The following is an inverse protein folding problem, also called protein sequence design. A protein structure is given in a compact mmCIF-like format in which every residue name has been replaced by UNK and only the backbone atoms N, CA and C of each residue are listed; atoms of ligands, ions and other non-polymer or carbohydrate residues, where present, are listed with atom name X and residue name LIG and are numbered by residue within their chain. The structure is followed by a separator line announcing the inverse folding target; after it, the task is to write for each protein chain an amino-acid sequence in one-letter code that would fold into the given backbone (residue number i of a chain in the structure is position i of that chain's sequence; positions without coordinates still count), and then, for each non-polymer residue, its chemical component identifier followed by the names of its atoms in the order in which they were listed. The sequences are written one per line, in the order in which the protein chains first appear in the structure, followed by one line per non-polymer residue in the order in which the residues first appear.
data_IF_430487873477
#
_entry.id   IF_430487873477
#
_cell.length_a   1.000
_cell.length_b   1.000
_cell.length_c   1.000
_cell.angle_alpha   90.00
_cell.angle_beta   90.00
_cell.angle_gamma   90.00
#
_symmetry.space_group_name_H-M   'P 1'
#
loop_
_entity.id
_entity.type
_entity.pdbx_description
1 polymer ?
#
# COMPACT_ATOMS: atom_id res chain seq x y z
N UNK A 1 13.91 -3.30 -5.28
CA UNK A 1 12.54 -4.57 -5.13
C UNK A 1 11.63 -3.87 -4.38
N UNK A 2 12.77 -3.46 -3.02
CA UNK A 2 11.72 -3.22 -2.01
C UNK A 2 10.83 -2.26 -2.03
N UNK A 3 10.96 -0.85 -2.18
CA UNK A 3 9.96 0.39 -2.43
C UNK A 3 8.62 -0.13 -3.58
N UNK A 4 8.99 -1.52 -4.65
CA UNK A 4 7.70 -2.00 -5.54
C UNK A 4 7.13 -2.52 -4.71
N UNK A 5 7.56 -3.71 -3.99
CA UNK A 5 6.63 -4.62 -3.15
C UNK A 5 5.65 -3.96 -2.25
N UNK A 6 6.52 -2.91 -1.51
CA UNK A 6 6.13 -1.92 -0.26
C UNK A 6 4.85 -1.60 -0.46
N UNK A 7 4.84 -0.61 -1.75
CA UNK A 7 4.07 0.37 -2.35
C UNK A 7 2.26 -0.50 -2.46
N UNK A 8 2.82 -1.61 -3.14
CA UNK A 8 1.79 -2.30 -3.35
C UNK A 8 0.91 -3.40 -2.12
N UNK A 9 1.66 -3.67 -1.11
CA UNK A 9 1.51 -4.20 -0.35
C UNK A 9 1.28 -3.00 1.45
N UNK A 10 1.42 -1.99 1.11
CA UNK A 10 2.01 -0.85 2.13
C UNK A 10 -0.28 0.13 1.69
N UNK A 11 -0.49 0.01 0.96
CA UNK A 11 -1.91 0.42 0.96
C UNK A 11 -2.70 -0.45 1.78
N UNK A 12 -2.30 -1.30 2.14
CA UNK A 12 -3.48 -2.51 2.55
C UNK A 12 -3.32 -2.96 3.86
N UNK A 13 -1.70 -2.08 4.93
CA UNK A 13 -1.61 -2.65 5.96
C UNK A 13 -1.98 -2.05 7.28
N UNK A 14 -3.20 -2.54 7.92
CA UNK A 14 -3.56 -2.59 9.04
C UNK A 14 -2.47 -1.79 10.03
N UNK A 15 -1.41 -2.32 10.25
CA UNK A 15 -0.04 -2.14 10.78
C UNK A 15 0.98 -1.64 10.43
N UNK A 16 2.21 -1.85 10.74
CA UNK A 16 3.66 -1.73 9.89
C UNK A 16 4.55 -2.01 11.33
N UNK A 17 5.24 -3.40 10.88
CA UNK A 17 6.75 -2.99 11.99
C UNK A 17 7.50 -2.59 11.79
N UNK A 18 8.38 -1.36 11.81
CA UNK A 18 9.18 -0.47 11.15
C UNK A 18 10.61 -1.22 11.97
N UNK A 19 11.69 -2.25 11.15
CA UNK A 19 12.82 -2.48 11.58
C UNK A 19 14.06 -1.53 11.58
N UNK A 20 14.52 -1.12 12.84
CA UNK A 20 15.68 -0.41 12.35
C UNK A 20 16.99 -1.10 13.50
N UNK A 21 17.97 -0.75 12.56
CA UNK A 21 19.07 -1.75 13.43
C UNK A 21 19.94 -0.20 14.52
N UNK A 22 20.06 -1.07 15.90
CA UNK A 22 20.61 -0.42 16.81
C UNK A 22 21.88 0.22 16.57
N UNK A 23 22.24 -0.65 15.45
CA UNK A 23 24.12 -0.44 15.27
C UNK A 23 24.62 0.52 14.13
N UNK A 24 23.24 0.88 13.56
CA UNK A 24 23.11 2.25 12.33
C UNK A 24 22.18 3.24 12.56
N UNK A 25 21.07 2.83 13.40
CA UNK A 25 20.47 4.15 13.64
C UNK A 25 19.30 4.30 12.15
N UNK A 26 18.27 5.18 12.17
CA UNK A 26 17.45 5.37 11.35
C UNK A 26 18.27 5.63 9.94
N UNK A 27 18.15 5.06 8.89
CA UNK A 27 18.74 5.59 7.72
C UNK A 27 17.76 5.86 6.29
N UNK A 28 18.31 6.60 5.77
CA UNK A 28 17.86 7.19 4.76
C UNK A 28 16.28 6.16 3.76
N UNK A 29 16.52 5.26 3.83
CA UNK A 29 15.16 4.18 3.69
C UNK A 29 14.37 3.82 4.33
N UNK A 30 14.71 4.26 6.41
CA UNK A 30 13.93 4.56 7.36
C UNK A 30 13.12 5.77 7.06
N UNK A 31 13.49 7.24 6.84
CA UNK A 31 12.98 7.64 6.26
C UNK A 31 11.87 7.40 5.51
N UNK A 32 12.25 6.79 4.15
CA UNK A 32 11.43 6.76 3.00
C UNK A 32 10.02 5.97 3.07
N UNK A 33 10.49 4.53 4.14
CA UNK A 33 9.61 4.09 4.53
C UNK A 33 8.32 4.00 5.05
N UNK A 34 8.66 6.03 6.26
CA UNK A 34 7.27 6.05 7.54
C UNK A 34 6.77 6.83 6.34
N UNK A 35 7.47 7.62 6.03
CA UNK A 35 7.16 8.43 4.89
C UNK A 35 5.79 7.86 4.15
N UNK A 36 6.58 6.72 2.76
CA UNK A 36 5.78 6.19 2.40
C UNK A 36 4.41 5.45 3.13
N UNK A 37 4.40 4.65 4.04
CA UNK A 37 3.58 4.31 5.19
C UNK A 37 2.47 5.88 5.90
N UNK A 38 2.82 6.69 5.87
CA UNK A 38 1.95 8.04 5.54
C UNK A 38 1.04 7.90 4.56
N UNK A 39 1.62 7.82 3.39
CA UNK A 39 0.93 8.06 2.26
C UNK A 39 0.23 7.59 1.34
N UNK A 40 0.02 6.05 1.92
CA UNK A 40 -0.41 5.06 1.07
C UNK A 40 -1.25 4.64 2.92
N UNK A 41 -1.22 4.89 3.98
CA UNK A 41 -2.83 4.80 5.05
C UNK A 41 -2.14 4.12 5.80
N UNK A 42 -0.82 3.53 6.06
CA UNK A 42 -0.91 2.85 7.42
C UNK A 42 -0.80 4.15 8.22
N UNK A 43 -2.08 3.34 9.05
CA UNK A 43 -2.37 3.77 10.58
C UNK A 43 -1.37 3.84 11.67
N UNK A 44 -1.21 2.39 12.18
CA UNK A 44 -0.07 2.16 13.09
C UNK A 44 1.22 1.39 12.92
N UNK A 45 2.15 2.05 13.20
CA UNK A 45 3.85 1.60 12.89
C UNK A 45 4.36 0.94 14.81
N UNK A 46 4.55 -0.01 14.76
CA UNK A 46 5.50 -0.73 15.79
C UNK A 46 6.97 -0.39 15.51
N UNK A 47 7.76 -0.31 16.51
CA UNK A 47 9.15 -0.57 16.09
C UNK A 47 9.78 -1.74 16.41
N UNK A 48 10.49 -2.23 16.26
CA UNK A 48 11.83 -3.09 16.56
C UNK A 48 13.11 -2.76 16.25
N UNK A 49 13.71 -2.34 17.37
CA UNK A 49 14.84 -1.58 17.31
C UNK A 49 15.68 -2.95 17.31
N UNK A 50 16.33 -3.53 16.41
CA UNK A 50 16.85 -4.93 16.28
C UNK A 50 18.50 -4.88 16.27
N UNK A 51 19.10 -5.98 16.73
CA UNK A 51 20.70 -6.31 16.68
C UNK A 51 21.30 -5.47 17.83
N UNK A 52 20.29 -5.58 19.10
CA UNK A 52 20.68 -4.95 20.17
C UNK A 52 21.75 -6.08 20.94
N UNK A 53 21.78 -7.02 20.58
CA UNK A 53 23.19 -8.17 21.46
C UNK A 53 24.45 -7.86 20.82
N UNK A 54 24.44 -6.84 19.85
CA UNK A 54 25.71 -6.35 19.26
C UNK A 54 26.20 -4.28 20.01
N UNK A 55 25.20 -4.06 21.11
CA UNK A 55 25.20 -2.81 21.51
C UNK A 55 24.89 -2.80 23.18
N UNK A 56 26.35 -2.62 24.07
CA UNK A 56 26.15 -2.71 25.05
C UNK A 56 26.27 -1.28 25.66
N UNK A 57 26.11 -0.20 25.34
CA UNK A 57 25.70 1.03 25.33
C UNK A 57 24.04 1.16 25.73
N UNK A 58 23.52 1.15 26.62
CA UNK A 58 22.35 2.20 27.11
C UNK A 58 21.88 3.29 26.84
N UNK A 59 22.72 4.30 26.78
CA UNK A 59 22.76 5.62 26.55
C UNK A 59 22.77 5.78 24.47
N UNK A 60 23.09 4.56 24.04
CA UNK A 60 23.14 4.70 22.48
C UNK A 60 21.83 4.09 22.05
N UNK A 61 21.18 3.21 22.94
CA UNK A 61 19.96 2.64 22.59
C UNK A 61 19.10 3.47 22.41
N UNK A 62 18.92 4.51 24.06
CA UNK A 62 18.17 5.74 23.92
C UNK A 62 17.77 6.49 22.96
N UNK A 63 19.34 7.43 22.55
CA UNK A 63 19.00 8.31 21.51
C UNK A 63 19.05 7.82 19.87
N UNK A 64 19.13 6.58 19.95
CA UNK A 64 18.34 6.22 18.67
C UNK A 64 17.16 5.85 18.87
N UNK A 65 16.31 5.14 19.79
CA UNK A 65 14.76 5.50 20.39
C UNK A 65 14.40 6.95 19.89
N UNK A 66 14.81 7.64 20.63
CA UNK A 66 14.65 9.07 20.45
C UNK A 66 14.93 9.86 18.67
N UNK A 67 15.55 9.27 18.38
CA UNK A 67 15.58 10.07 16.69
C UNK A 67 14.59 8.95 16.25
N UNK A 68 14.35 7.60 16.22
CA UNK A 68 12.94 7.22 15.57
C UNK A 68 11.74 7.88 16.11
N UNK A 69 11.70 7.97 17.49
CA UNK A 69 9.99 9.27 17.76
C UNK A 69 9.91 10.54 16.75
N UNK A 70 11.10 11.06 16.76
CA UNK A 70 11.06 12.16 16.18
C UNK A 70 11.15 11.92 14.81
N UNK A 71 11.64 10.92 13.94
CA UNK A 71 11.36 10.62 12.59
C UNK A 71 10.08 10.38 12.31
N UNK A 72 9.56 9.14 13.42
CA UNK A 72 7.87 9.05 13.08
C UNK A 72 6.97 10.56 13.82
N UNK A 73 7.02 11.09 14.09
CA UNK A 73 6.53 12.38 14.56
C UNK A 73 6.64 13.50 13.67
N UNK A 74 7.92 13.64 12.71
CA UNK A 74 8.30 14.28 11.57
C UNK A 74 7.34 14.18 10.57
N UNK A 75 6.93 12.54 10.13
CA UNK A 75 5.63 12.13 9.43
C UNK A 75 3.90 11.97 9.87
N UNK A 76 3.62 12.73 11.10
CA UNK A 76 2.23 12.47 11.99
C UNK A 76 2.53 11.18 12.07
N UNK A 77 3.22 10.56 12.74
CA UNK A 77 2.78 9.49 13.36
C UNK A 77 3.43 9.92 14.75
N UNK A 78 2.41 9.23 16.01
CA UNK A 78 2.62 9.40 16.94
C UNK A 78 3.58 8.74 18.14
N UNK A 79 4.91 9.51 17.67
CA UNK A 79 6.18 8.98 17.88
C UNK A 79 6.29 8.87 19.40
N UNK A 80 6.15 9.77 20.36
CA UNK A 80 5.90 9.35 21.89
C UNK A 80 5.24 8.28 22.31
N UNK A 81 3.98 7.78 21.72
CA UNK A 81 3.20 6.66 22.11
C UNK A 81 3.74 5.40 21.51
N UNK A 82 4.90 5.51 20.63
CA UNK A 82 4.39 4.33 19.66
C UNK A 82 5.88 3.61 20.37
N UNK A 83 5.01 2.20 20.22
CA UNK A 83 5.56 1.08 20.79
C UNK A 83 7.43 0.62 20.19
N UNK A 84 8.25 0.78 21.28
CA UNK A 84 9.27 0.47 20.76
C UNK A 84 10.02 -0.94 21.77
N UNK A 85 10.57 -1.89 21.06
CA UNK A 85 10.42 -3.30 21.53
C UNK A 85 12.05 -3.23 21.10
N UNK A 86 12.97 -2.77 21.68
CA UNK A 86 14.13 -3.18 21.66
C UNK A 86 14.82 -5.00 21.84
N UNK A 87 15.34 -5.57 21.25
CA UNK A 87 16.09 -7.36 20.52
C UNK A 87 16.40 -7.57 19.73
N UNK A 88 17.33 -8.64 19.42
CA UNK A 88 17.76 -9.36 18.78
C UNK A 88 17.30 -10.52 17.71
N UNK A 89 17.01 -10.00 16.57
CA UNK A 89 16.18 -11.42 15.80
C UNK A 89 17.18 -12.62 15.67
N UNK A 90 18.30 -12.07 15.72
CA UNK A 90 19.21 -13.17 15.42
C UNK A 90 19.39 -14.30 16.57
N UNK A 91 19.53 -13.85 18.05
CA UNK A 91 19.82 -14.34 19.20
C UNK A 91 18.06 -15.20 19.41
N UNK A 92 17.35 -14.31 18.80
CA UNK A 92 16.04 -14.90 19.40
C UNK A 92 15.67 -16.44 18.32
N UNK A 93 16.12 -16.23 16.85
CA UNK A 93 15.97 -17.23 15.84
C UNK A 93 16.59 -18.11 16.21
N UNK A 94 18.18 -18.27 16.99
CA UNK A 94 19.31 -19.35 17.84
C UNK A 94 18.67 -20.01 19.00
N UNK A 95 17.47 -19.31 19.56
CA UNK A 95 16.56 -20.33 20.94
C UNK A 95 17.03 -19.91 21.62
N UNK A 96 17.68 -18.45 22.26
CA UNK A 96 17.68 -17.83 23.20
C UNK A 96 16.49 -17.45 23.82
N UNK A 97 16.06 -17.95 24.58
CA UNK A 97 15.23 -17.35 25.44
C UNK A 97 15.29 -16.28 26.22
N UNK A 98 16.09 -15.41 26.49
CA UNK A 98 15.96 -13.39 26.81
C UNK A 98 15.25 -13.01 25.38
N UNK A 99 16.08 -13.30 24.23
CA UNK A 99 15.41 -12.18 22.85
C UNK A 99 14.65 -13.27 22.28
N UNK A 100 13.63 -14.30 22.54
CA UNK A 100 12.56 -15.01 22.10
C UNK A 100 11.59 -13.90 22.83
N UNK A 101 11.47 -13.82 24.41
CA UNK A 101 10.69 -12.94 25.27
C UNK A 101 10.42 -11.72 24.35
N UNK A 102 11.79 -11.20 23.81
CA UNK A 102 11.20 -9.65 23.17
C UNK A 102 10.39 -10.38 21.71
N UNK A 103 10.51 -10.89 20.98
CA UNK A 103 9.42 -11.52 20.07
C UNK A 103 7.93 -11.86 20.11
N UNK A 104 8.11 -12.27 21.14
CA UNK A 104 6.63 -12.10 22.15
C UNK A 104 6.29 -10.83 22.56
N UNK A 105 6.96 -9.87 23.56
CA UNK A 105 6.81 -8.62 23.30
C UNK A 105 6.34 -7.35 22.31
N UNK A 106 6.85 -8.09 21.25
CA UNK A 106 6.33 -7.15 20.15
C UNK A 106 5.12 -7.88 19.56
N UNK A 107 4.50 -9.28 19.66
CA UNK A 107 3.93 -9.84 19.45
C UNK A 107 2.40 -8.91 20.08
N UNK A 108 2.89 -8.91 21.52
CA UNK A 108 1.83 -8.07 22.60
C UNK A 108 1.22 -6.99 21.67
N UNK A 109 2.46 -6.21 21.43
CA UNK A 109 1.82 -4.90 20.56
C UNK A 109 1.02 -5.01 19.39
N UNK A 110 1.42 -6.22 18.62
CA UNK A 110 0.58 -6.25 17.91
C UNK A 110 -0.43 -6.23 18.14
N UNK A 111 -1.21 -6.90 19.10
CA UNK A 111 -2.51 -7.67 19.81
C UNK A 111 -3.12 -5.97 20.29
N UNK A 112 -2.23 -5.36 21.13
CA UNK A 112 -2.96 -3.87 21.90
C UNK A 112 -2.65 -3.01 21.43
N UNK A 113 -1.72 -2.66 20.41
CA UNK A 113 -1.50 -1.42 19.87
C UNK A 113 -2.32 -0.96 18.88
N UNK A 114 -2.90 -1.86 17.77
CA UNK A 114 -3.21 -2.17 16.73
C UNK A 114 -4.70 -2.21 16.95
N UNK A 115 -5.35 -1.70 16.97
CA UNK A 115 -7.00 -1.82 16.72
C UNK A 115 -7.79 -2.77 15.71
N UNK A 116 -8.63 -3.96 16.42
CA UNK A 116 -9.08 -5.21 15.19
C UNK A 116 -9.92 -3.63 13.99
N UNK A 117 -9.19 -3.67 12.82
CA UNK A 117 -9.57 -2.95 11.62
C UNK A 117 -11.07 -2.97 11.67
N UNK A 118 -11.32 -2.07 11.20
CA UNK A 118 -13.36 -2.18 11.02
C UNK A 118 -13.21 -2.69 9.41
N UNK A 119 -13.43 -3.84 9.23
CA UNK A 119 -13.55 -4.33 7.97
C UNK A 119 -14.56 -3.62 7.99
N UNK A 120 -14.09 -3.39 6.55
CA UNK A 120 -15.49 -2.62 5.08
C UNK A 120 -16.58 -3.40 4.71
N UNK A 121 -16.97 -4.68 5.78
CA UNK A 121 -17.43 -5.43 5.01
C UNK A 121 -19.22 -5.21 4.47
N UNK A 122 -19.23 -4.01 5.05
CA UNK A 122 -20.79 -3.57 4.82
C UNK A 122 -20.78 -2.46 3.46
N UNK A 123 -19.71 -2.32 2.95
CA UNK A 123 -19.45 -1.72 1.61
C UNK A 123 -19.53 -2.71 0.35
N UNK A 124 -20.02 -2.13 -1.24
CA UNK A 124 -19.46 -2.74 -1.98
C UNK A 124 -18.66 -3.78 -2.18
N UNK A 125 -18.65 -4.77 -2.73
CA UNK A 125 -17.49 -5.62 -2.83
C UNK A 125 -16.94 -5.00 -3.90
N UNK A 126 -14.79 -4.87 -3.48
CA UNK A 126 -13.84 -4.67 -4.54
C UNK A 126 -12.59 -5.41 -4.34
N UNK A 127 -12.11 -6.22 -5.03
CA UNK A 127 -10.54 -6.62 -4.76
C UNK A 127 -9.99 -6.20 -5.65
N UNK A 128 -8.45 -5.74 -5.41
CA UNK A 128 -7.86 -5.42 -6.13
C UNK A 128 -7.02 -6.79 -6.79
N UNK A 129 -6.76 -6.35 -8.39
CA UNK A 129 -6.34 -7.92 -8.68
C UNK A 129 -4.50 -7.71 -8.67
N UNK A 130 -3.87 -8.79 -8.12
CA UNK A 130 -2.07 -8.40 -7.89
C UNK A 130 -1.52 -9.80 -9.10
N UNK A 131 -2.49 -11.23 -8.80
CA UNK A 131 -1.46 -11.74 -9.90
C UNK A 131 -2.74 -12.17 -10.50
N UNK A 132 -2.40 -13.15 -11.50
CA UNK A 132 -3.90 -13.96 -12.17
C UNK A 132 -2.83 -15.78 -12.83
N UNK A 133 -3.63 -16.36 -12.18
CA UNK A 133 -3.32 -17.96 -12.58
C UNK A 133 -4.47 -18.74 -13.73
N UNK A 134 -3.82 -19.64 -13.84
CA UNK A 134 -4.95 -20.13 -14.66
C UNK A 134 -4.12 -22.19 -13.98
N UNK A 135 -5.82 -22.70 -13.56
CA UNK A 135 -5.25 -23.91 -12.83
C UNK A 135 -6.05 -24.89 -13.65
N UNK A 136 -5.68 -25.87 -14.21
CA UNK A 136 -6.11 -27.01 -15.14
C UNK A 136 -7.52 -27.90 -14.42
N UNK A 137 -8.46 -27.65 -15.64
CA UNK A 137 -9.55 -28.16 -14.86
C UNK A 137 -10.45 -27.28 -13.87
N UNK A 138 -9.79 -26.38 -13.59
CA UNK A 138 -10.80 -25.55 -12.87
C UNK A 138 -10.86 -24.42 -13.21
N UNK A 139 -10.06 -23.50 -14.05
CA UNK A 139 -10.54 -22.12 -14.76
C UNK A 139 -9.38 -21.10 -13.92
N UNK A 140 -9.43 -19.76 -14.43
CA UNK A 140 -8.82 -18.85 -14.02
C UNK A 140 -9.08 -18.24 -12.21
N UNK A 141 -8.17 -18.26 -11.98
CA UNK A 141 -7.98 -17.64 -10.55
C UNK A 141 -7.33 -16.50 -10.61
N UNK A 142 -7.89 -15.08 -10.05
CA UNK A 142 -7.42 -14.05 -10.03
C UNK A 142 -6.96 -14.00 -7.86
N UNK A 143 -5.48 -13.03 -7.56
CA UNK A 143 -5.49 -13.28 -6.34
C UNK A 143 -5.41 -12.05 -5.77
N UNK A 144 -5.38 -11.61 -4.56
CA UNK A 144 -5.38 -10.30 -3.84
C UNK A 144 -6.02 -10.23 -2.38
N UNK A 145 -6.28 -9.29 -1.87
CA UNK A 145 -6.41 -8.93 -1.17
C UNK A 145 -8.37 -8.30 -1.21
N UNK A 146 -8.87 -8.46 -0.44
CA UNK A 146 -10.59 -8.02 -0.48
C UNK A 146 -10.12 -6.98 0.51
N UNK A 147 -10.33 -5.41 -0.65
CA UNK A 147 -10.45 -3.83 0.03
C UNK A 147 -11.83 -3.46 0.69
N UNK A 148 -12.50 -4.11 0.12
CA UNK A 148 -14.01 -3.71 1.06
C UNK A 148 -14.93 -5.01 0.69
N UNK A 149 -16.11 -4.81 1.31
CA UNK A 149 -17.83 -5.58 1.09
C UNK A 149 -16.68 -7.56 1.29
N UNK A 150 -18.13 -8.57 0.38
CA UNK A 150 -18.01 -9.91 0.43
C UNK A 150 -17.98 -10.12 -0.45
N UNK A 151 -17.29 -11.05 -0.83
CA UNK A 151 -17.45 -11.98 -2.07
C UNK A 151 -17.96 -13.33 -1.81
N UNK A 152 -19.30 -14.03 -2.28
CA UNK A 152 -19.68 -15.17 -1.97
C UNK A 152 -19.47 -16.11 -3.19
N UNK A 153 -19.30 -17.30 -3.31
CA UNK A 153 -19.38 -18.15 -4.12
C UNK A 153 -20.79 -18.23 -4.97
N UNK A 154 -20.83 -17.90 -6.19
CA UNK A 154 -22.29 -17.30 -7.00
C UNK A 154 -22.78 -16.62 -7.51
N UNK A 155 -21.79 -15.48 -7.07
CA UNK A 155 -22.00 -14.13 -6.91
C UNK A 155 -21.36 -13.47 -8.61
N UNK A 156 -22.67 -12.70 -8.92
CA UNK A 156 -21.96 -11.85 -10.23
C UNK A 156 -20.41 -10.85 -9.98
N UNK A 157 -19.71 -11.07 -10.54
CA UNK A 157 -18.90 -9.63 -10.08
C UNK A 157 -18.54 -8.79 -12.26
N UNK A 158 -17.95 -7.93 -11.67
CA UNK A 158 -17.27 -6.84 -12.82
C UNK A 158 -15.77 -6.65 -12.82
N UNK A 159 -15.29 -6.86 -13.66
CA UNK A 159 -13.89 -6.60 -14.13
C UNK A 159 -13.43 -5.36 -14.59
N UNK A 160 -13.27 -4.53 -13.58
CA UNK A 160 -13.12 -3.24 -14.41
C UNK A 160 -11.75 -2.81 -13.94
N UNK A 161 -11.37 -1.76 -15.31
CA UNK A 161 -10.08 -0.82 -15.48
C UNK A 161 -9.34 -1.70 -16.47
N UNK A 162 -8.13 -0.65 -16.80
CA UNK A 162 -7.18 -0.87 -17.92
C UNK A 162 -8.37 -1.61 -19.41
N UNK A 163 -8.89 -2.48 -19.57
CA UNK A 163 -9.76 -2.78 -20.88
C UNK A 163 -11.17 -3.03 -20.36
N UNK A 164 -12.10 -2.90 -21.26
CA UNK A 164 -13.60 -3.19 -21.56
C UNK A 164 -13.84 -3.81 -20.38
N UNK A 165 -14.85 -3.27 -19.57
CA UNK A 165 -15.37 -3.92 -18.25
C UNK A 165 -15.99 -4.95 -18.63
N UNK A 166 -15.43 -6.38 -18.24
CA UNK A 166 -15.83 -7.70 -18.51
C UNK A 166 -16.84 -8.25 -16.87
N UNK A 167 -18.22 -8.99 -17.54
CA UNK A 167 -18.68 -9.86 -16.44
C UNK A 167 -18.26 -11.28 -16.26
N UNK A 168 -18.26 -11.83 -15.17
CA UNK A 168 -17.61 -12.89 -14.98
C UNK A 168 -18.86 -13.48 -13.37
N UNK A 169 -18.92 -14.69 -13.17
CA UNK A 169 -19.09 -14.99 -11.74
C UNK A 169 -17.91 -15.45 -11.05
N UNK A 170 -18.04 -15.52 -9.78
CA UNK A 170 -17.25 -16.46 -8.40
C UNK A 170 -17.53 -17.71 -8.23
N UNK A 171 -16.98 -18.60 -8.75
CA UNK A 171 -17.54 -19.83 -9.32
C UNK A 171 -16.54 -21.04 -7.93
N UNK A 172 -15.69 -19.79 -7.05
CA UNK A 172 -14.93 -20.39 -5.66
C UNK A 172 -13.92 -19.69 -4.69
N UNK A 173 -13.86 -19.37 -3.63
CA UNK A 173 -13.07 -18.75 -2.78
C UNK A 173 -12.40 -19.76 -2.68
N UNK A 174 -10.94 -19.37 -2.46
CA UNK A 174 -9.63 -20.19 -2.04
C UNK A 174 -8.38 -19.83 -0.74
N UNK A 175 -8.33 -19.46 0.38
CA UNK A 175 -7.51 -18.85 1.07
C UNK A 175 -6.49 -20.12 1.52
N UNK A 176 -5.35 -20.23 1.37
CA UNK A 176 -4.04 -21.44 1.69
C UNK A 176 -4.50 -22.26 1.17
N UNK A 177 -5.03 -22.72 0.27
CA UNK A 177 -5.34 -24.26 0.53
C UNK A 177 -6.73 -24.66 0.61
N UNK A 178 -7.30 -23.89 1.13
CA UNK A 178 -8.60 -24.46 2.08
C UNK A 178 -9.66 -23.45 1.18
N UNK A 179 -10.80 -24.41 1.01
CA UNK A 179 -11.99 -23.73 0.21
C UNK A 179 -13.36 -23.10 1.01
N UNK A 180 -13.74 -21.73 0.91
CA UNK A 180 -14.05 -21.03 1.79
C UNK A 180 -15.49 -20.50 1.11
N UNK A 181 -16.53 -20.46 1.54
CA UNK A 181 -17.84 -20.03 0.84
C UNK A 181 -17.67 -18.75 0.34
N UNK A 182 -17.11 -17.91 1.59
CA UNK A 182 -16.96 -16.53 0.70
C UNK A 182 -15.83 -16.01 1.35
N UNK A 183 -15.41 -14.72 0.70
CA UNK A 183 -14.36 -13.62 1.02
C UNK A 183 -14.13 -12.40 1.59
N UNK A 184 -13.80 -12.13 2.61
CA UNK A 184 -14.18 -11.10 3.22
C UNK A 184 -13.26 -10.19 3.52
N UNK A 185 -13.99 -8.35 3.78
CA UNK A 185 -12.84 -7.41 4.01
C UNK A 185 -11.27 -7.53 4.60
N UNK A 186 -10.25 -7.36 3.91
CA UNK A 186 -9.61 -7.57 4.82
C UNK A 186 -8.59 -8.86 4.75
N UNK A 187 -9.30 -9.67 3.89
CA UNK A 187 -8.80 -11.44 3.64
C UNK A 187 -7.90 -11.39 2.23
N UNK A 188 -6.41 -12.30 2.41
CA UNK A 188 -6.05 -12.64 1.02
C UNK A 188 -6.67 -13.57 0.52
N UNK A 189 -7.30 -14.12 -0.95
CA UNK A 189 -8.02 -14.60 -1.21
C UNK A 189 -7.44 -14.84 -2.79
N UNK A 190 -7.77 -15.84 -3.13
CA UNK A 190 -8.29 -16.45 -4.41
C UNK A 190 -9.50 -16.62 -4.90
N UNK A 191 -9.77 -15.73 -5.72
CA UNK A 191 -11.28 -16.16 -6.87
C UNK A 191 -11.11 -16.61 -7.72
N UNK A 192 -12.07 -17.60 -8.53
CA UNK A 192 -12.34 -18.35 -9.31
C UNK A 192 -13.22 -17.71 -10.16
N UNK A 193 -12.76 -17.53 -10.89
CA UNK A 193 -13.68 -16.64 -12.33
C UNK A 193 -14.45 -17.85 -13.67
N UNK A 194 -15.65 -17.46 -13.63
CA UNK A 194 -16.15 -18.50 -14.55
C UNK A 194 -15.70 -18.07 -16.28
N UNK A 195 -15.55 -18.70 -17.04
CA UNK A 195 -15.61 -18.46 -18.73
C UNK A 195 -14.62 -17.35 -19.00
N UNK A 196 -13.84 -16.70 -18.05
CA UNK A 196 -12.69 -15.53 -18.15
C UNK A 196 -11.51 -16.53 -18.64
N UNK A 197 -10.69 -15.95 -19.47
CA UNK A 197 -9.17 -16.75 -19.45
C UNK A 197 -8.23 -15.95 -19.19
N UNK A 198 -7.15 -16.53 -18.84
CA UNK A 198 -5.50 -15.57 -17.96
C UNK A 198 -5.50 -14.58 -18.42
N UNK A 199 -5.28 -14.51 -20.20
CA UNK A 199 -5.28 -13.52 -20.99
C UNK A 199 -6.00 -12.26 -21.16
N UNK A 200 -7.01 -12.56 -20.49
CA UNK A 200 -9.04 -11.34 -20.45
C UNK A 200 -8.39 -10.30 -19.62
N UNK A 201 -7.67 -10.91 -18.59
CA UNK A 201 -7.51 -10.41 -17.05
C UNK A 201 -5.97 -9.65 -17.31
N UNK A 202 -5.55 -8.80 -16.48
CA UNK A 202 -4.30 -8.50 -16.03
C UNK A 202 -4.13 -7.60 -14.49
N UNK A 203 -2.83 -7.34 -14.12
CA UNK A 203 -2.59 -6.81 -12.58
C UNK A 203 -2.95 -4.87 -13.04
N UNK A 204 -3.53 -4.45 -12.28
CA UNK A 204 -3.84 -3.48 -12.03
C UNK A 204 -5.48 -3.38 -12.32
N UNK A 205 -6.25 -4.07 -12.92
CA UNK A 205 -7.66 -4.34 -12.97
C UNK A 205 -8.05 -5.04 -11.53
N UNK A 206 -9.25 -4.55 -11.22
CA UNK A 206 -10.16 -4.70 -9.71
C UNK A 206 -11.26 -6.10 -10.20
N UNK A 207 -11.83 -6.87 -8.76
CA UNK A 207 -13.07 -7.68 -9.20
C UNK A 207 -13.83 -6.30 -8.18
N UNK A 208 -15.07 -5.88 -8.58
CA UNK A 208 -15.78 -5.73 -7.90
C UNK A 208 -17.23 -5.94 -7.96
N UNK A 209 -18.57 -5.77 -7.43
CA UNK A 209 -19.61 -5.77 -7.16
C UNK A 209 -20.17 -5.02 -9.00
N UNK A 210 -20.95 -5.91 -9.18
CA UNK A 210 -21.18 -4.86 -10.95
C UNK A 210 -22.44 -3.82 -10.52
N UNK A 211 -21.79 -2.74 -11.49
CA UNK A 211 -21.82 -1.41 -11.17
C UNK A 211 -21.84 -0.62 -9.95
N UNK A 212 -20.77 -1.01 -9.03
CA UNK A 212 -20.44 -0.18 -8.09
C UNK A 212 -19.06 0.25 -8.04
N UNK A 213 -18.11 0.17 -8.83
CA UNK A 213 -17.36 1.28 -9.39
C UNK A 213 -17.11 1.28 -10.57
N UNK A 214 -16.88 2.61 -11.61
CA UNK A 214 -16.48 3.14 -13.02
C UNK A 214 -14.96 3.19 -13.62
N UNK A 215 -14.77 2.92 -14.61
CA UNK A 215 -13.29 3.28 -14.62
C UNK A 215 -12.95 4.17 -15.17
N UNK A 216 -12.04 5.43 -15.15
CA UNK A 216 -11.87 6.91 -15.71
C UNK A 216 -10.28 7.32 -16.04
N UNK A 217 -10.26 7.89 -16.74
CA UNK A 217 -8.96 8.39 -17.33
C UNK A 217 -8.68 9.56 -16.41
N UNK A 218 -9.65 10.75 -16.89
CA UNK A 218 -9.52 12.01 -15.98
C UNK A 218 -10.19 12.32 -14.34
N UNK A 219 -9.03 12.95 -13.78
CA UNK A 219 -9.79 13.48 -12.68
C UNK A 219 -8.78 14.15 -12.03
N UNK A 220 -9.26 15.09 -10.94
CA UNK A 220 -9.08 16.11 -10.50
C UNK A 220 -8.03 15.44 -9.00
N UNK A 221 -6.97 16.06 -8.53
CA UNK A 221 -6.04 15.35 -7.53
C UNK A 221 -5.27 16.53 -6.53
N UNK A 222 -5.46 16.26 -4.97
CA UNK A 222 -4.37 16.96 -4.39
C UNK A 222 -3.28 16.14 -4.36
N UNK A 223 -2.04 16.72 -4.59
CA UNK A 223 -0.89 15.88 -4.14
C UNK A 223 0.33 16.99 -3.87
N UNK A 224 0.92 15.72 -3.02
CA UNK A 224 2.18 16.36 -2.09
C UNK A 224 3.56 15.60 -3.46
N UNK A 225 4.65 16.42 -3.73
CA UNK A 225 5.54 15.98 -4.01
C UNK A 225 6.85 16.36 -3.06
N UNK A 226 7.41 15.15 -3.06
CA UNK A 226 8.48 15.03 -2.13
C UNK A 226 9.83 15.93 -2.38
N UNK A 227 9.97 16.11 -1.23
CA UNK A 227 11.43 17.38 -1.30
C UNK A 227 12.50 16.25 -1.57
N UNK A 228 13.87 17.17 -2.05
CA UNK A 228 14.91 16.49 -2.13
C UNK A 228 15.59 15.48 -0.64
N UNK A 229 14.80 15.91 0.57
CA UNK A 229 15.28 15.03 1.52
C UNK A 229 14.33 13.73 2.02
N UNK A 230 13.48 13.81 1.52
CA UNK A 230 12.88 12.53 1.75
C UNK A 230 12.79 11.69 0.39
N UNK A 231 14.00 11.98 0.01
CA UNK A 231 14.07 11.14 -1.47
C UNK A 231 13.35 11.46 -2.47
N UNK A 232 13.33 12.61 -2.90
CA UNK A 232 12.11 13.34 -4.05
C UNK A 232 13.03 13.46 -4.83
N UNK A 233 12.41 14.51 -5.83
CA UNK A 233 13.30 14.69 -7.02
C UNK A 233 14.05 16.04 -6.25
N UNK A 234 14.94 16.47 -7.34
CA UNK A 234 15.97 17.01 -7.05
C UNK A 234 15.96 18.29 -7.86
N UNK A 235 14.98 18.16 -8.71
CA UNK A 235 15.00 19.33 -9.83
C UNK A 235 13.16 19.58 -9.48
N UNK A 236 12.62 21.26 -10.01
CA UNK A 236 11.45 21.10 -10.46
C UNK A 236 10.86 19.98 -11.64
N UNK A 237 9.74 20.19 -11.36
CA UNK A 237 9.12 19.91 -13.41
C UNK A 237 8.57 20.76 -13.68
N UNK A 238 7.75 20.96 -14.86
CA UNK A 238 7.11 22.03 -15.54
C UNK A 238 5.98 21.38 -16.29
N UNK A 239 5.20 21.73 -16.80
CA UNK A 239 3.95 21.18 -17.92
C UNK A 239 4.33 20.43 -18.80
N UNK A 240 3.81 19.59 -18.87
CA UNK A 240 4.57 18.14 -20.16
C UNK A 240 4.68 17.41 -19.35
N UNK A 241 5.79 17.35 -17.66
CA UNK A 241 5.49 16.38 -17.08
C UNK A 241 5.40 14.95 -17.27
N UNK A 242 5.60 13.49 -17.81
CA UNK A 242 4.94 12.29 -17.66
C UNK A 242 5.32 11.26 -16.56
N UNK A 243 4.67 11.45 -15.31
CA UNK A 243 5.30 10.21 -14.42
C UNK A 243 4.21 8.75 -14.92
N UNK A 244 4.69 8.01 -13.83
CA UNK A 244 4.07 6.54 -13.76
C UNK A 244 2.79 7.39 -12.65
N UNK A 245 1.90 7.19 -12.69
CA UNK A 245 0.63 7.02 -11.23
C UNK A 245 0.56 5.88 -10.97
N UNK A 246 0.59 5.36 -9.76
CA UNK A 246 0.59 3.83 -8.88
C UNK A 246 -0.87 4.04 -8.35
N UNK A 247 -1.71 2.99 -8.84
CA UNK A 247 -3.20 3.16 -8.36
C UNK A 247 -2.67 1.34 -8.39
N UNK A 248 -3.36 1.03 -6.68
CA UNK A 248 -3.43 -0.19 -5.95
C UNK A 248 -2.38 -1.10 -6.41
N UNK A 249 -2.26 -1.74 -7.46
CA UNK A 249 -1.51 -2.59 -7.69
C UNK A 249 -0.40 -2.64 -8.82
N UNK A 250 -0.43 -1.52 -9.65
CA UNK A 250 -0.33 -1.30 -10.88
C UNK A 250 0.46 0.73 -11.01
N UNK A 251 1.33 0.65 -11.61
CA UNK A 251 1.81 1.90 -12.64
C UNK A 251 1.06 2.24 -14.03
N UNK A 252 0.44 3.46 -14.15
CA UNK A 252 -0.24 3.88 -15.07
C UNK A 252 0.42 5.26 -15.95
N UNK A 253 1.18 5.17 -16.80
CA UNK A 253 1.28 6.16 -17.46
C UNK A 253 0.47 7.85 -17.39
N UNK A 254 0.72 8.96 -17.09
CA UNK A 254 -0.31 10.17 -17.37
C UNK A 254 0.02 11.57 -17.96
N UNK A 255 -0.55 12.13 -17.95
CA UNK A 255 -0.17 13.13 -18.33
C UNK A 255 -0.71 14.35 -17.08
N UNK A 256 0.14 15.35 -17.02
CA UNK A 256 -0.70 16.47 -15.92
C UNK A 256 -0.66 18.06 -16.49
N UNK A 257 -1.77 18.27 -16.01
CA UNK A 257 -2.21 19.54 -16.01
C UNK A 257 -2.16 20.55 -14.97
N UNK A 258 -1.22 21.64 -14.88
CA UNK A 258 -0.99 22.33 -13.39
C UNK A 258 -2.43 23.60 -13.73
N UNK A 259 -2.80 24.31 -12.27
CA UNK A 259 -3.48 25.32 -12.13
C UNK A 259 -2.74 26.46 -13.06
N UNK A 260 -3.93 27.10 -13.29
CA UNK A 260 -3.62 28.68 -14.26
C UNK A 260 -2.58 29.39 -13.27
N UNK A 261 -1.25 30.00 -13.96
CA UNK A 261 -0.71 30.64 -13.38
C UNK A 261 0.39 29.79 -12.56
N UNK A 262 0.54 28.89 -12.52
CA UNK A 262 1.32 27.27 -11.89
C UNK A 262 2.08 27.29 -13.39
N UNK A 263 3.49 27.42 -13.29
CA UNK A 263 4.44 26.98 -14.66
C UNK A 263 5.61 25.84 -14.31
N UNK A 264 5.84 25.64 -12.68
CA UNK A 264 7.17 24.74 -12.34
C UNK A 264 6.24 24.29 -11.26
N UNK A 265 6.33 23.15 -10.55
CA UNK A 265 6.25 22.80 -9.06
C UNK A 265 7.50 22.22 -8.61
N UNK A 266 7.90 22.63 -7.36
CA UNK A 266 9.51 22.34 -6.59
C UNK A 266 8.96 21.03 -5.36
N UNK A 267 10.27 20.29 -5.92
CA UNK A 267 10.24 19.17 -4.56
C UNK A 267 9.71 19.68 -3.34
N UNK A 268 8.96 19.03 -2.48
CA UNK A 268 8.34 19.78 -1.23
C UNK A 268 6.96 20.25 -1.07
N UNK A 269 6.63 20.83 -2.80
CA UNK A 269 5.24 21.89 -3.05
C UNK A 269 3.85 20.34 -2.68
N UNK A 270 2.79 21.19 -2.22
CA UNK A 270 1.77 20.82 -2.37
C UNK A 270 1.07 21.65 -3.26
N UNK A 271 0.42 20.73 -4.13
CA UNK A 271 -0.36 21.38 -5.35
C UNK A 271 -1.88 20.31 -5.94
N UNK A 272 -2.54 20.96 -6.37
CA UNK A 272 -3.77 20.66 -7.18
C UNK A 272 -3.59 20.46 -8.63
N UNK A 273 -3.61 19.25 -9.32
CA UNK A 273 -3.81 19.03 -10.84
C UNK A 273 -4.25 18.23 -10.99
N UNK A 274 -4.87 18.40 -12.27
CA UNK A 274 -5.61 17.38 -13.28
C UNK A 274 -4.90 16.39 -14.01
N UNK A 275 -5.10 15.05 -13.73
CA UNK A 275 -4.64 13.77 -14.26
C UNK A 275 -5.10 13.47 -15.34
N UNK A 276 -4.36 13.46 -16.96
CA UNK A 276 -5.32 12.00 -17.70
C UNK A 276 -4.41 11.14 -17.79
N UNK A 277 -4.74 9.59 -17.44
CA UNK A 277 -4.40 8.52 -17.67
C UNK A 277 -4.61 7.48 -19.38
N UNK A 278 -3.19 7.27 -19.55
CA UNK A 278 -3.01 6.62 -20.92
C UNK A 278 -4.50 5.34 -20.71
N UNK A 279 -4.65 4.87 -19.57
CA UNK A 279 -5.34 3.48 -19.64
C UNK A 279 -6.42 3.89 -18.57
N UNK A 280 -7.63 3.29 -18.38
CA UNK A 280 -9.30 3.51 -17.72
C UNK A 280 -8.36 3.46 -16.39
N UNK A 281 -8.45 3.25 -15.39
CA UNK A 281 -8.75 3.20 -13.70
C UNK A 281 -9.99 3.02 -13.11
N UNK A 282 -10.46 1.85 -12.69
CA UNK A 282 -11.33 1.87 -11.73
C UNK A 282 -10.98 3.05 -10.21
N UNK A 283 -11.58 4.18 -9.84
CA UNK A 283 -11.71 4.77 -9.45
C UNK A 283 -12.81 5.49 -8.73
N UNK A 284 -12.90 5.72 -7.38
CA UNK A 284 -14.24 6.93 -7.02
C UNK A 284 -13.08 7.95 -5.76
N UNK A 285 -13.94 9.22 -6.16
CA UNK A 285 -13.44 10.17 -4.74
C UNK A 285 -12.36 9.78 -3.75
N UNK A 286 -11.69 10.07 -3.06
CA UNK A 286 -10.87 9.73 -2.07
C UNK A 286 -9.89 8.49 -2.39
N UNK A 287 -9.94 7.88 -3.46
CA UNK A 287 -8.45 6.98 -3.75
C UNK A 287 -7.27 7.66 -4.19
N UNK A 288 -6.89 6.86 -3.37
CA UNK A 288 -4.77 7.28 -2.80
C UNK A 288 -4.45 6.48 -4.18
N UNK A 289 -3.16 7.60 -4.40
CA UNK A 289 -1.69 7.14 -5.38
C UNK A 289 -0.95 7.40 -5.19
N UNK A 290 0.56 7.06 -5.28
CA UNK A 290 1.68 7.48 -5.65
C UNK A 290 2.23 7.88 -6.97
N UNK A 291 2.75 9.04 -7.10
CA UNK A 291 3.62 9.10 -8.19
C UNK A 291 5.01 8.60 -8.42
N UNK A 292 5.51 8.30 -9.56
CA UNK A 292 6.25 7.56 -9.58
C UNK A 292 7.09 7.90 -10.69
N UNK A 293 8.36 7.69 -10.98
CA UNK A 293 9.58 7.74 -11.91
C UNK A 293 10.53 6.85 -12.23
N UNK A 294 10.79 6.04 -12.98
CA UNK A 294 11.06 4.75 -12.99
C UNK A 294 10.78 3.69 -11.48
N UNK A 295 9.68 3.81 -11.72
CA UNK A 295 9.53 2.99 -9.70
C UNK A 295 10.03 3.89 -8.61
N UNK A 296 10.83 4.67 -8.95
CA UNK A 296 10.76 5.26 -7.74
C UNK A 296 9.67 6.17 -7.35
N UNK A 297 8.65 6.81 -5.69
CA UNK A 297 8.08 7.31 -5.60
C UNK A 297 8.69 8.71 -5.62
N UNK A 298 8.20 9.72 -6.19
CA UNK A 298 8.43 11.42 -6.16
C UNK A 298 7.57 11.99 -5.61
N UNK A 299 6.18 11.57 -5.68
CA UNK A 299 5.14 12.42 -4.81
C UNK A 299 3.46 10.93 -4.42
N UNK A 300 2.86 11.88 -3.74
CA UNK A 300 1.86 11.25 -3.35
C UNK A 300 0.51 12.23 -3.60
N UNK A 301 -0.35 11.84 -3.70
CA UNK A 301 -1.84 12.49 -4.49
C UNK A 301 -3.30 11.14 -3.30
N UNK A 302 -4.37 12.09 -3.29
CA UNK A 302 -5.51 11.50 -3.47
C UNK A 302 -6.24 11.99 -4.50
N UNK A 303 -7.49 11.04 -5.50
CA UNK A 303 -8.56 11.70 -6.29
C UNK A 303 -9.23 12.30 -5.14
N UNK A 304 -9.20 14.10 -5.68
CA UNK A 304 -10.24 14.92 -5.03
C UNK A 304 -11.89 14.43 -5.97
N UNK A 305 -11.67 14.64 -7.16
CA UNK A 305 -13.00 14.21 -8.10
C UNK A 305 -12.32 13.92 -9.47
N UNK A 306 -13.56 12.75 -9.47
CA UNK A 306 -13.46 12.30 -11.17
C UNK A 306 -13.46 13.20 -12.18
N UNK A 307 -13.54 13.09 -13.58
CA UNK A 307 -13.97 13.89 -13.85
C UNK A 307 -14.03 13.21 -15.65
N UNK A 308 -13.88 12.00 -15.66
CA UNK A 308 -14.63 11.29 -16.55
C UNK A 308 -13.47 9.91 -16.96
#
# INVERSE_FOLDING_TARGET
DYVKNMITGAAQMDGAILVVAATDGPMPQTREHILLGRQVGVPYIIVFLNKCDMVDDEELLELVEMEVRELLSQYDFPGDDTPIVRGSALKALEGDAEWEAKIIELAGFLDSYIPEPERAIDKPFLLPIEDVFSISGRGTVVTGRVERGIIKVGEEVEIVGIKETQKSTCTGVEMFRKLLDEGRAGENVGVLLRGIKREEIERGQVLAKPGTIKPHTKFESEVYILSKDEGGRHTPFFKGYRPQFYFRTTDVTGTIELPEGVEMVMPGDNIKMVVTLIHPIAMDDGLRFAIREGGRTVGAGVVAKVLG
#
